data_IF_550585547530
#
_entry.id   IF_550585547530
#
_cell.length_a   1.000
_cell.length_b   1.000
_cell.length_c   1.000
_cell.angle_alpha   90.00
_cell.angle_beta   90.00
_cell.angle_gamma   90.00
#
_symmetry.space_group_name_H-M   'P 1'
#
loop_
_entity.id
_entity.type
_entity.pdbx_description
1 polymer ?
#
# COMPACT_ATOMS: atom_id res chain seq x y z
N UNK A 1 15.04 9.92 18.40
CA UNK A 1 14.26 8.79 18.36
C UNK A 1 13.12 9.67 17.51
N UNK A 2 12.81 9.34 16.11
CA UNK A 2 12.20 10.12 15.29
C UNK A 2 10.51 9.73 15.18
N UNK A 3 9.84 10.25 15.70
CA UNK A 3 8.29 9.67 15.98
C UNK A 3 7.91 9.18 14.42
N UNK A 4 7.76 7.94 14.23
CA UNK A 4 7.20 7.77 13.05
C UNK A 4 5.83 7.95 12.52
N UNK A 5 5.46 8.99 12.17
CA UNK A 5 4.08 9.23 11.96
C UNK A 5 3.54 8.48 11.20
N UNK A 6 2.72 7.52 11.09
CA UNK A 6 2.50 6.39 10.09
C UNK A 6 1.16 8.01 9.56
N UNK A 7 0.59 7.97 9.17
CA UNK A 7 -0.55 8.29 8.27
C UNK A 7 -1.40 7.46 8.61
N UNK A 8 -2.35 8.04 9.11
CA UNK A 8 -3.56 7.32 9.73
C UNK A 8 -4.71 7.52 8.33
N UNK A 9 -4.25 7.32 7.24
CA UNK A 9 -5.20 7.62 5.77
C UNK A 9 -5.55 6.68 5.52
N UNK A 10 -5.30 5.53 5.92
CA UNK A 10 -5.93 4.11 5.11
C UNK A 10 -7.26 4.16 5.88
N UNK A 11 -7.74 4.53 6.47
CA UNK A 11 -9.37 4.17 7.35
C UNK A 11 -10.36 5.56 6.44
N UNK A 12 -10.36 6.45 5.83
CA UNK A 12 -11.86 7.08 5.46
C UNK A 12 -11.82 6.56 4.33
N UNK A 13 -11.06 6.04 3.59
CA UNK A 13 -11.26 5.96 2.02
C UNK A 13 -11.84 4.44 1.62
N UNK A 14 -12.52 3.54 2.75
CA UNK A 14 -13.09 2.38 2.27
C UNK A 14 -14.41 2.21 2.93
N UNK A 15 -14.96 3.93 3.14
CA UNK A 15 -16.72 3.70 3.00
C UNK A 15 -17.17 3.57 1.95
N UNK A 16 -17.99 2.70 1.94
CA UNK A 16 -19.57 2.08 1.01
C UNK A 16 -19.02 1.23 0.13
N UNK A 17 -17.69 0.36 0.59
CA UNK A 17 -18.22 -0.84 -0.10
C UNK A 17 -18.85 -1.99 1.21
N UNK A 18 -19.90 -2.43 0.75
CA UNK A 18 -20.75 -3.51 1.43
C UNK A 18 -20.08 -3.63 2.64
N UNK A 19 -20.19 -3.82 4.15
CA UNK A 19 -19.76 -4.90 5.30
C UNK A 19 -19.39 -6.32 4.34
N UNK A 20 -17.94 -6.78 4.03
CA UNK A 20 -18.01 -8.19 3.27
C UNK A 20 -18.71 -9.48 3.85
N UNK A 21 -19.53 -9.49 3.33
CA UNK A 21 -20.24 -10.50 4.45
C UNK A 21 -19.07 -11.96 4.60
N UNK A 22 -17.97 -11.77 3.94
CA UNK A 22 -16.88 -12.79 3.86
C UNK A 22 -16.34 -11.72 4.62
N UNK A 23 -14.64 -12.52 5.31
CA UNK A 23 -13.23 -12.07 5.38
C UNK A 23 -12.72 -12.43 4.08
N UNK A 24 -12.05 -11.10 3.69
CA UNK A 24 -10.79 -11.02 1.87
C UNK A 24 -9.77 -11.64 3.08
N UNK A 25 -8.77 -12.55 2.46
CA UNK A 25 -7.08 -12.79 2.55
C UNK A 25 -7.10 -11.83 1.76
N UNK A 26 -5.71 -10.73 2.57
CA UNK A 26 -5.10 -9.33 1.41
C UNK A 26 -3.72 -10.10 1.73
N UNK A 27 -3.20 -9.89 0.85
CA UNK A 27 -1.25 -10.25 1.11
C UNK A 27 -1.40 -8.52 0.93
N UNK A 28 -0.08 -7.89 1.53
CA UNK A 28 0.51 -6.32 1.13
C UNK A 28 1.77 -6.62 0.74
N UNK A 29 2.02 -6.12 -0.12
CA UNK A 29 3.78 -6.19 -1.07
C UNK A 29 3.95 -4.80 -1.04
N UNK A 30 5.23 -4.82 -0.73
CA UNK A 30 6.06 -3.06 -0.42
C UNK A 30 7.51 -4.04 -1.88
N UNK A 31 7.32 -3.40 -3.13
CA UNK A 31 8.63 -3.29 -3.46
C UNK A 31 9.13 -2.29 -3.64
N UNK A 32 10.76 -2.01 -3.32
CA UNK A 32 11.58 -1.36 -4.30
C UNK A 32 11.59 -1.10 -5.67
N UNK A 33 11.44 -0.42 -6.51
CA UNK A 33 11.63 -0.35 -8.28
C UNK A 33 12.82 -0.16 -8.22
N UNK A 34 13.07 1.06 -8.20
CA UNK A 34 14.71 1.57 -8.90
C UNK A 34 14.84 2.59 -7.67
N UNK A 35 16.13 2.51 -7.86
CA UNK A 35 16.91 4.05 -7.49
C UNK A 35 17.91 4.87 -8.53
N UNK A 36 17.10 5.78 -8.34
CA UNK A 36 17.45 6.93 -9.91
C UNK A 36 18.62 7.68 -8.58
N UNK A 37 19.78 7.78 -9.45
CA UNK A 37 20.78 8.57 -9.41
C UNK A 37 21.55 8.92 -8.34
N UNK A 38 21.19 7.94 -7.05
CA UNK A 38 21.74 7.30 -6.08
C UNK A 38 21.07 7.87 -4.93
N UNK A 39 20.24 8.81 -5.24
CA UNK A 39 19.21 9.71 -4.31
C UNK A 39 17.73 9.84 -4.73
N UNK A 40 17.18 8.89 -5.45
CA UNK A 40 16.12 8.86 -5.23
C UNK A 40 15.56 7.18 -5.27
N UNK A 41 14.86 6.89 -4.31
CA UNK A 41 14.28 5.30 -4.31
C UNK A 41 12.68 5.93 -4.56
N UNK A 42 12.05 4.40 -4.95
CA UNK A 42 11.00 4.74 -5.65
C UNK A 42 10.36 2.89 -5.08
N UNK A 43 9.19 3.26 -4.47
CA UNK A 43 8.50 2.31 -4.03
C UNK A 43 7.08 1.95 -4.20
N UNK A 44 6.50 0.85 -4.28
CA UNK A 44 5.22 0.66 -4.70
C UNK A 44 4.80 -0.07 -3.73
N UNK A 45 3.51 0.03 -3.14
CA UNK A 45 2.76 -1.14 -2.93
C UNK A 45 1.79 -1.54 -3.04
N UNK A 46 1.27 -2.63 -3.37
CA UNK A 46 -0.31 -3.03 -3.72
C UNK A 46 -0.72 -4.06 -2.31
N UNK A 47 -2.06 -4.18 -2.51
CA UNK A 47 -3.01 -4.78 -1.36
C UNK A 47 -3.71 -5.71 -2.81
N UNK A 48 -3.75 -7.36 -2.59
CA UNK A 48 -4.43 -8.46 -3.72
C UNK A 48 -5.21 -8.90 -2.89
N UNK A 49 -6.43 -9.22 -3.13
CA UNK A 49 -6.95 -10.20 -2.68
C UNK A 49 -6.54 -11.58 -2.92
N UNK A 50 -6.08 -12.56 -2.26
CA UNK A 50 -5.20 -13.60 -2.65
C UNK A 50 -6.12 -14.88 -3.25
N UNK A 51 -7.62 -14.56 -3.14
CA UNK A 51 -8.70 -15.46 -3.11
C UNK A 51 -8.94 -15.02 -4.82
N UNK A 52 -9.55 -14.18 -4.49
CA UNK A 52 -9.84 -13.70 -6.08
C UNK A 52 -8.15 -13.39 -7.10
N UNK A 53 -7.69 -12.69 -6.58
CA UNK A 53 -6.22 -12.12 -7.17
C UNK A 53 -6.29 -10.75 -7.68
N UNK A 54 -7.69 -10.64 -7.19
CA UNK A 54 -8.03 -8.88 -7.34
C UNK A 54 -7.53 -8.20 -7.12
N UNK A 55 -6.82 -6.78 -7.63
CA UNK A 55 -5.49 -5.89 -7.42
C UNK A 55 -6.55 -5.27 -6.48
N UNK A 56 -6.71 -4.91 -5.40
CA UNK A 56 -7.42 -3.66 -4.30
C UNK A 56 -6.99 -2.20 -4.42
N UNK A 57 -5.61 -2.36 -3.66
CA UNK A 57 -5.44 -0.87 -4.56
C UNK A 57 -3.77 -0.93 -4.23
N UNK A 58 -3.49 -0.19 -5.04
CA UNK A 58 -1.91 0.19 -6.03
C UNK A 58 -1.72 1.94 -5.44
N UNK A 59 0.09 1.74 -4.32
CA UNK A 59 0.28 2.80 -4.40
C UNK A 59 1.60 2.91 -4.74
N UNK A 60 1.90 4.18 -4.98
CA UNK A 60 3.41 4.43 -5.31
C UNK A 60 4.20 5.54 -4.74
N UNK A 61 5.29 5.25 -4.08
CA UNK A 61 6.28 6.36 -2.74
C UNK A 61 7.55 6.72 -3.55
N UNK A 62 7.57 7.43 -3.24
CA UNK A 62 9.37 8.13 -3.26
C UNK A 62 9.63 8.83 -2.56
N UNK A 63 10.96 8.98 -2.25
CA UNK A 63 11.83 9.48 -1.43
C UNK A 63 13.02 9.81 -1.59
N UNK A 64 13.55 11.30 -1.48
CA UNK A 64 14.88 11.76 -1.69
C UNK A 64 16.01 11.26 -0.96
N UNK A 65 17.00 10.58 -0.83
CA UNK A 65 18.05 10.07 0.34
C UNK A 65 18.03 11.53 0.19
#
# INVERSE_FOLDING_TARGET
MLSGHYPNIISSKMRTLLKPSYRRCIAINETKLKEVKKTIVVYVWSAVDIDSKELLALERLWTKL
#
